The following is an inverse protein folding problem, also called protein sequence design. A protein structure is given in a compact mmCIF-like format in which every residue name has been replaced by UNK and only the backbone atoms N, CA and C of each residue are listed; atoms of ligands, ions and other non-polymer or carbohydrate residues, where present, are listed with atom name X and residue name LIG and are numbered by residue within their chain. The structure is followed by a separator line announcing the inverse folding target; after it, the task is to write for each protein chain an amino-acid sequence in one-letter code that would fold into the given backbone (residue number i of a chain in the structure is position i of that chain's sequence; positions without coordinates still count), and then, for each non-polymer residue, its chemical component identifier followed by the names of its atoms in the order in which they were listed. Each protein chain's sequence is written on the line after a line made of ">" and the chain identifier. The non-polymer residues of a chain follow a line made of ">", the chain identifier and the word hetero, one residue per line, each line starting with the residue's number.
data_IF_391016413802
#
_entry.id   IF_391016413802
#
_cell.length_a   1.000
_cell.length_b   1.000
_cell.length_c   1.000
_cell.angle_alpha   90.00
_cell.angle_beta   90.00
_cell.angle_gamma   90.00
#
_symmetry.space_group_name_H-M   'P 1'
#
loop_
_entity.id
_entity.type
_entity.pdbx_description
1 polymer ?
#
# COMPACT_ATOMS: atom_id res chain seq x y z
N UNK A 1 -19.92 20.63 -29.14
CA UNK A 1 -18.73 20.73 -28.58
C UNK A 1 -18.27 20.98 -27.43
N UNK A 2 -18.95 21.79 -26.24
CA UNK A 2 -18.91 22.02 -24.88
C UNK A 2 -19.02 20.79 -23.88
N UNK A 3 -20.04 20.25 -24.18
CA UNK A 3 -20.13 19.16 -23.20
C UNK A 3 -19.14 17.29 -23.94
N UNK A 4 -18.71 17.99 -24.99
CA UNK A 4 -17.59 16.69 -25.13
C UNK A 4 -16.54 17.10 -24.56
N UNK A 5 -15.84 17.88 -24.69
CA UNK A 5 -14.60 18.51 -23.53
C UNK A 5 -14.78 17.93 -22.70
N UNK A 6 -16.31 18.71 -22.00
CA UNK A 6 -15.82 18.48 -20.05
C UNK A 6 -16.02 16.97 -19.80
N UNK A 7 -16.47 16.07 -20.59
CA UNK A 7 -16.21 14.47 -20.33
C UNK A 7 -15.18 14.05 -20.84
N UNK A 8 -14.64 14.68 -21.11
CA UNK A 8 -13.02 13.96 -21.61
C UNK A 8 -11.96 14.67 -20.66
N UNK A 9 -12.00 16.16 -20.12
CA UNK A 9 -11.69 15.83 -19.21
C UNK A 9 -11.93 15.89 -17.72
N UNK A 10 -12.91 15.26 -17.23
CA UNK A 10 -13.34 14.67 -16.26
C UNK A 10 -12.66 13.39 -16.59
N UNK A 11 -12.66 12.20 -17.47
CA UNK A 11 -12.30 11.23 -17.21
C UNK A 11 -10.87 11.28 -17.44
N UNK A 12 -10.04 12.63 -17.94
CA UNK A 12 -8.77 12.51 -17.55
C UNK A 12 -8.39 12.74 -16.36
N UNK A 13 -8.83 13.31 -15.66
CA UNK A 13 -8.58 13.60 -14.21
C UNK A 13 -8.98 12.58 -13.40
N UNK A 14 -9.80 11.40 -13.54
CA UNK A 14 -10.53 10.18 -13.05
C UNK A 14 -9.21 9.57 -13.35
N UNK A 15 -8.49 9.28 -14.45
CA UNK A 15 -7.40 8.22 -14.86
C UNK A 15 -6.49 8.67 -14.12
N UNK A 16 -5.71 10.10 -14.52
CA UNK A 16 -4.36 10.66 -13.25
C UNK A 16 -4.96 10.21 -11.64
N UNK A 17 -6.28 10.17 -10.68
CA UNK A 17 -6.52 9.98 -9.56
C UNK A 17 -6.18 8.75 -9.68
N UNK A 18 -6.95 7.66 -10.03
CA UNK A 18 -6.31 6.32 -9.94
C UNK A 18 -4.89 5.98 -9.94
N UNK A 19 -3.76 6.44 -10.87
CA UNK A 19 -2.87 6.11 -11.00
C UNK A 19 -1.76 6.73 -9.69
N UNK A 20 -2.56 7.90 -9.14
CA UNK A 20 -1.75 7.87 -8.64
C UNK A 20 -2.12 7.22 -7.24
N UNK A 21 -3.49 6.84 -7.07
CA UNK A 21 -4.19 6.29 -5.94
C UNK A 21 -3.00 4.32 -5.42
N UNK A 22 -3.12 4.02 -6.80
CA UNK A 22 -2.42 2.80 -7.64
C UNK A 22 -0.90 2.96 -6.32
N UNK A 23 -0.01 4.36 -6.59
CA UNK A 23 1.62 4.38 -6.56
C UNK A 23 1.49 4.35 -4.39
N UNK A 24 0.27 5.02 -4.17
CA UNK A 24 -0.31 5.07 -2.55
C UNK A 24 -0.37 3.87 -2.00
N UNK A 25 -0.83 3.00 -2.47
CA UNK A 25 -1.13 1.53 -2.13
C UNK A 25 -0.36 0.71 -1.92
N UNK A 26 0.75 0.91 -2.87
CA UNK A 26 1.98 0.06 -3.56
C UNK A 26 2.84 0.30 -1.94
N UNK A 27 2.90 1.97 -1.82
CA UNK A 27 4.02 2.38 -0.93
C UNK A 27 3.71 1.77 0.61
N UNK A 28 1.87 1.74 0.90
CA UNK A 28 1.79 1.37 2.05
C UNK A 28 1.62 0.31 2.11
N UNK A 29 1.76 -0.71 1.04
CA UNK A 29 2.09 -2.54 1.14
C UNK A 29 3.24 -2.28 1.21
N UNK A 30 4.04 -1.87 0.65
CA UNK A 30 5.94 -2.30 1.19
C UNK A 30 5.69 -1.69 2.43
N UNK A 31 5.25 -0.18 2.85
CA UNK A 31 5.64 0.06 4.81
C UNK A 31 4.69 -0.71 5.64
N UNK A 32 3.89 -2.03 5.40
CA UNK A 32 2.91 -2.56 5.70
C UNK A 32 3.94 -3.51 6.13
N UNK A 33 4.57 -4.46 5.03
CA UNK A 33 5.73 -5.66 5.17
C UNK A 33 6.58 -5.18 6.14
N UNK A 34 7.04 -4.04 6.02
CA UNK A 34 8.28 -3.46 6.73
C UNK A 34 8.09 -3.05 8.19
N UNK A 35 6.97 -3.11 8.45
CA UNK A 35 6.34 -3.01 10.11
C UNK A 35 6.32 -4.46 10.38
N UNK A 36 5.74 -5.44 9.63
CA UNK A 36 5.04 -6.51 10.10
C UNK A 36 6.57 -7.20 10.42
N UNK A 37 7.65 -7.45 9.71
CA UNK A 37 8.76 -7.68 9.71
C UNK A 37 9.29 -7.15 10.85
N UNK A 38 9.25 -5.70 10.89
CA UNK A 38 10.07 -5.25 12.46
C UNK A 38 9.19 -5.92 13.49
N UNK A 39 8.12 -6.42 13.18
CA UNK A 39 7.18 -6.90 14.91
C UNK A 39 7.42 -8.28 15.28
N UNK A 40 7.92 -8.78 13.99
CA UNK A 40 8.26 -10.62 13.98
C UNK A 40 10.35 -10.46 14.40
N UNK A 41 10.67 -9.49 14.62
CA UNK A 41 12.35 -9.87 14.96
C UNK A 41 12.47 -9.76 16.21
N UNK A 42 12.73 -10.86 16.62
CA UNK A 42 13.62 -11.57 17.96
C UNK A 42 12.19 -12.55 18.66
N UNK A 43 10.97 -12.45 17.94
CA UNK A 43 10.05 -13.31 18.28
C UNK A 43 10.42 -15.11 18.04
N UNK A 44 10.45 -15.87 18.61
CA UNK A 44 10.23 -17.31 18.55
C UNK A 44 9.04 -17.82 17.04
N UNK A 45 9.41 -18.15 16.03
CA UNK A 45 8.49 -18.81 15.69
C UNK A 45 7.18 -19.34 16.17
N UNK A 46 5.93 -19.07 16.08
CA UNK A 46 4.93 -19.61 17.22
C UNK A 46 3.81 -20.01 15.90
N UNK A 47 3.04 -21.02 15.52
CA UNK A 47 2.06 -21.49 14.67
C UNK A 47 0.85 -20.88 14.13
N UNK A 48 0.82 -19.40 14.96
CA UNK A 48 0.06 -17.83 14.69
C UNK A 48 0.90 -17.30 13.71
N UNK A 49 2.29 -17.28 13.11
CA UNK A 49 2.89 -16.79 12.50
C UNK A 49 2.30 -17.27 10.78
N UNK A 50 1.54 -18.33 11.08
CA UNK A 50 1.31 -18.42 9.52
C UNK A 50 0.37 -17.30 8.57
N UNK A 51 -0.69 -17.12 9.45
CA UNK A 51 -1.40 -15.84 9.29
C UNK A 51 -0.73 -14.67 9.12
N UNK A 52 0.20 -14.48 9.70
CA UNK A 52 1.11 -12.83 9.82
C UNK A 52 2.27 -13.26 7.97
N UNK A 53 2.84 -14.47 7.54
CA UNK A 53 3.05 -14.68 6.42
C UNK A 53 2.03 -15.10 4.88
N UNK A 54 1.05 -14.90 5.61
CA UNK A 54 -0.15 -14.86 4.85
C UNK A 54 -0.04 -13.27 4.13
N UNK A 55 -0.31 -12.99 5.46
CA UNK A 55 -0.70 -11.38 5.05
C UNK A 55 0.53 -10.01 3.74
N UNK A 56 2.20 -11.09 4.17
CA UNK A 56 3.05 -10.52 3.83
C UNK A 56 2.66 -11.00 2.22
N UNK A 57 2.23 -12.43 2.14
CA UNK A 57 2.39 -12.54 0.52
C UNK A 57 1.25 -11.64 -0.41
N UNK A 58 0.05 -11.52 0.45
CA UNK A 58 -1.24 -10.70 0.15
C UNK A 58 -0.39 -9.18 -0.41
N UNK A 59 0.20 -9.10 0.46
CA UNK A 59 1.27 -7.43 0.00
C UNK A 59 1.69 -7.40 -0.58
N UNK A 60 2.57 -8.78 -1.38
CA UNK A 60 3.52 -9.18 -2.20
C UNK A 60 3.00 -9.09 -3.69
N UNK A 61 1.62 -9.55 -4.05
CA UNK A 61 0.76 -9.98 -5.03
C UNK A 61 0.04 -8.68 -5.30
N UNK A 62 -0.37 -7.78 -3.71
CA UNK A 62 -0.52 -6.40 -4.26
C UNK A 62 -0.07 -5.67 -5.22
N UNK A 63 1.44 -5.54 -4.39
CA UNK A 63 2.41 -5.28 -5.67
C UNK A 63 2.36 -5.29 -6.73
N UNK A 64 3.01 -7.14 -7.44
CA UNK A 64 2.86 -7.27 -8.49
C UNK A 64 1.69 -6.87 -9.29
N UNK A 65 0.33 -7.15 -8.77
CA UNK A 65 -0.77 -6.21 -10.09
C UNK A 65 -0.86 -5.18 -9.72
N UNK A 66 -0.05 -4.12 -9.03
CA UNK A 66 0.25 -2.53 -8.93
C UNK A 66 1.14 -2.34 -9.96
N UNK A 67 2.21 -3.28 -10.46
CA UNK A 67 3.34 -2.70 -11.26
C UNK A 67 2.22 -3.62 -12.63
N UNK A 68 1.21 -4.14 -12.49
CA UNK A 68 0.76 -4.74 -13.92
C UNK A 68 -0.63 -3.90 -14.20
N UNK A 69 -0.57 -3.18 -13.42
CA UNK A 69 -1.67 -2.15 -14.01
C UNK A 69 -1.05 -0.91 -14.52
N UNK A 70 0.37 -0.46 -14.03
CA UNK A 70 1.50 0.52 -14.29
C UNK A 70 1.93 0.18 -16.02
N UNK A 71 2.05 -1.15 -16.33
CA UNK A 71 2.47 -1.92 -17.86
C UNK A 71 1.18 -1.04 -18.85
N UNK A 72 -0.19 -1.74 -18.27
CA UNK A 72 -1.47 -1.77 -19.03
C UNK A 72 -1.37 -0.48 -19.43
N UNK A 73 -1.38 0.37 -18.19
CA UNK A 73 -1.63 1.96 -18.70
C UNK A 73 -0.98 2.79 -19.50
N UNK A 74 0.74 1.74 -19.47
CA UNK A 74 1.55 2.40 -20.24
C UNK A 74 1.06 1.90 -21.94
N UNK A 75 0.65 0.96 -21.78
CA UNK A 75 0.14 0.38 -23.06
C UNK A 75 -0.27 1.43 -23.85
N UNK A 76 -1.80 1.50 -23.17
CA UNK A 76 -2.92 1.98 -23.26
C UNK A 76 -2.31 3.47 -24.18
N UNK A 77 -1.61 4.10 -23.40
CA UNK A 77 -1.01 5.56 -23.57
C UNK A 77 -0.18 5.32 -24.48
N UNK A 78 0.29 4.74 -25.26
CA UNK A 78 1.50 4.26 -25.95
C UNK A 78 0.59 4.10 -27.70
N UNK A 79 -0.65 3.41 -27.26
CA UNK A 79 -2.02 2.80 -28.35
C UNK A 79 -2.56 3.93 -28.27
N UNK A 80 -3.17 4.58 -27.99
CA UNK A 80 -3.41 5.68 -27.83
C UNK A 80 -2.67 7.18 -28.74
N UNK A 81 -1.35 7.41 -28.29
CA UNK A 81 -0.73 7.69 -29.43
C UNK A 81 -0.62 7.88 -30.49
N UNK A 82 -0.02 6.07 -31.16
CA UNK A 82 -0.09 5.55 -32.42
C UNK A 82 -1.29 6.06 -32.90
N UNK A 83 -2.64 5.74 -32.47
CA UNK A 83 -4.03 6.10 -32.80
C UNK A 83 -3.86 7.41 -33.64
N UNK A 84 -3.50 8.21 -32.81
CA UNK A 84 -3.56 9.78 -33.01
C UNK A 84 -2.94 10.12 -34.15
N UNK A 85 -1.37 10.01 -34.18
CA UNK A 85 -0.15 10.00 -35.59
C UNK A 85 -0.83 9.36 -36.53
N UNK A 86 -1.67 7.71 -36.76
CA UNK A 86 -2.46 7.32 -37.96
C UNK A 86 -3.35 8.04 -38.11
N UNK A 87 -4.16 8.96 -37.30
CA UNK A 87 -5.07 9.48 -37.87
C UNK A 87 -4.84 10.94 -38.43
N UNK A 88 -3.79 11.83 -37.65
CA UNK A 88 -3.29 12.64 -38.01
C UNK A 88 -2.70 12.37 -39.45
N UNK A 89 -1.79 11.40 -39.96
CA UNK A 89 -1.77 11.23 -41.20
C UNK A 89 -2.40 10.61 -42.47
N UNK A 90 -3.85 9.71 -42.07
CA UNK A 90 -4.83 9.57 -42.61
C UNK A 90 -5.73 10.61 -43.21
N UNK A 91 -5.77 11.66 -42.44
CA UNK A 91 -6.76 12.91 -42.05
C UNK A 91 -5.82 13.74 -43.46
N UNK A 92 -5.00 13.84 -43.75
CA UNK A 92 -4.24 14.42 -45.19
C UNK A 92 -4.24 13.82 -46.65
N UNK A 93 -5.27 12.80 -46.58
CA UNK A 93 -5.69 12.11 -47.44
C UNK A 93 -6.64 11.72 -48.13
N UNK A 94 -7.76 12.77 -47.41
CA UNK A 94 -9.13 12.90 -47.88
C UNK A 94 -10.11 11.66 -47.68
N UNK A 95 -10.02 10.10 -47.41
CA UNK A 95 -10.58 8.89 -47.76
C UNK A 95 -11.52 8.55 -46.15
N UNK A 96 -12.54 9.39 -46.22
CA UNK A 96 -13.21 8.92 -44.79
C UNK A 96 -13.40 7.67 -44.42
N UNK A 97 -13.59 6.61 -45.56
CA UNK A 97 -14.51 5.15 -44.97
C UNK A 97 -13.31 4.35 -44.51
N UNK A 98 -11.98 4.40 -44.39
CA UNK A 98 -10.41 3.88 -44.17
C UNK A 98 -10.28 4.27 -42.76
N UNK A 99 -10.40 5.53 -42.18
CA UNK A 99 -10.53 6.23 -41.25
C UNK A 99 -11.54 5.56 -40.29
N UNK A 100 -12.89 5.68 -40.53
CA UNK A 100 -13.88 5.05 -39.37
C UNK A 100 -13.35 3.49 -39.44
N UNK A 101 -12.86 2.29 -40.44
CA UNK A 101 -12.46 1.02 -39.93
C UNK A 101 -10.99 1.18 -39.07
N UNK A 102 -10.37 1.98 -39.17
CA UNK A 102 -9.12 2.22 -38.43
C UNK A 102 -9.57 2.72 -36.72
N UNK A 103 -10.14 3.65 -36.91
CA UNK A 103 -11.02 4.47 -35.14
C UNK A 103 -11.75 3.06 -34.62
N UNK A 104 -12.40 2.04 -35.12
CA UNK A 104 -13.46 1.22 -34.49
C UNK A 104 -12.20 0.02 -34.19
N UNK A 105 -11.04 -0.05 -34.92
CA UNK A 105 -10.12 -1.67 -34.71
C UNK A 105 -9.06 -0.92 -33.75
N UNK A 106 -9.08 0.54 -33.08
CA UNK A 106 -8.49 0.90 -32.11
C UNK A 106 -9.04 0.97 -30.94
N UNK A 107 -10.71 1.31 -31.24
CA UNK A 107 -11.76 1.69 -29.75
C UNK A 107 -11.43 -0.16 -29.75
N UNK A 108 -12.02 -1.49 -30.56
CA UNK A 108 -11.88 -2.60 -29.61
C UNK A 108 -10.60 -2.87 -29.16
N UNK A 109 -9.25 -2.80 -29.33
CA UNK A 109 -8.01 -2.67 -28.95
C UNK A 109 -7.87 -2.17 -27.55
N UNK A 110 -8.62 -0.73 -27.27
CA UNK A 110 -8.56 0.36 -26.28
C UNK A 110 -9.78 -0.22 -25.35
N UNK A 111 -10.76 -0.48 -25.93
CA UNK A 111 -11.86 -1.46 -24.77
C UNK A 111 -11.00 -2.52 -23.91
N UNK A 112 -10.31 -3.34 -25.19
CA UNK A 112 -9.61 -5.03 -24.62
C UNK A 112 -8.82 -4.07 -23.43
N UNK A 113 -8.16 -3.57 -23.45
CA UNK A 113 -7.17 -2.60 -22.55
C UNK A 113 -7.61 -2.11 -21.42
N UNK A 114 -8.89 -1.25 -21.25
CA UNK A 114 -9.15 -0.96 -20.37
C UNK A 114 -9.62 -2.21 -18.97
N UNK A 115 -10.86 -2.67 -19.67
CA UNK A 115 -10.75 -3.83 -19.06
C UNK A 115 -9.63 -4.63 -18.19
N UNK A 116 -8.35 -4.80 -18.65
CA UNK A 116 -7.12 -5.69 -18.45
C UNK A 116 -6.36 -4.67 -16.98
N UNK A 117 -6.92 -3.12 -17.25
CA UNK A 117 -6.56 -2.21 -16.23
C UNK A 117 -7.30 -2.18 -15.14
N UNK A 118 -8.82 -2.28 -15.15
CA UNK A 118 -10.24 -2.45 -14.37
C UNK A 118 -9.51 -3.89 -12.97
N UNK A 119 -9.79 -4.55 -14.01
CA UNK A 119 -9.23 -5.91 -13.30
C UNK A 119 -8.26 -6.06 -12.64
N UNK A 120 -7.00 -5.25 -13.27
CA UNK A 120 -5.31 -5.49 -12.00
C UNK A 120 -5.53 -4.34 -10.78
N UNK A 121 -6.48 -3.29 -11.22
CA UNK A 121 -7.09 -2.32 -10.30
C UNK A 121 -7.84 -2.92 -8.75
N UNK A 122 -9.04 -3.69 -9.40
CA UNK A 122 -9.63 -4.67 -8.73
C UNK A 122 -8.91 -5.77 -7.89
N UNK A 123 -7.87 -6.45 -8.55
CA UNK A 123 -7.33 -7.66 -7.47
C UNK A 123 -5.96 -6.89 -6.76
N UNK A 124 -5.81 -5.53 -7.28
CA UNK A 124 -4.68 -5.05 -6.48
C UNK A 124 -5.32 -3.91 -4.85
N UNK A 125 -6.53 -3.69 -4.92
CA UNK A 125 -7.33 -3.10 -3.90
C UNK A 125 -7.85 -4.60 -2.92
N UNK A 126 -8.11 -5.35 -3.66
CA UNK A 126 -8.96 -6.62 -2.73
C UNK A 126 -7.48 -7.33 -2.25
N UNK A 127 -6.33 -7.71 -2.89
CA UNK A 127 -5.51 -8.52 -2.55
C UNK A 127 -5.11 -7.43 -1.31
N UNK A 128 -4.69 -6.21 -1.45
CA UNK A 128 -4.45 -5.51 -0.30
C UNK A 128 -5.31 -4.98 0.74
N UNK A 129 -6.39 -5.05 0.41
CA UNK A 129 -7.61 -5.36 1.90
C UNK A 129 -7.65 -6.61 2.77
N UNK A 130 -7.65 -7.92 1.58
CA UNK A 130 -7.40 -9.33 2.25
C UNK A 130 -6.13 -9.16 3.25
N UNK A 131 -5.13 -8.80 2.69
CA UNK A 131 -3.79 -8.66 3.46
C UNK A 131 -3.72 -8.35 4.70
N UNK A 132 -4.81 -7.00 4.76
CA UNK A 132 -4.72 -6.12 5.85
C UNK A 132 -5.80 -7.14 7.11
N UNK A 133 -6.60 -7.38 6.30
CA UNK A 133 -7.35 -8.90 7.41
C UNK A 133 -6.77 -9.39 8.18
N UNK A 134 -5.69 -10.64 7.46
CA UNK A 134 -4.77 -11.34 7.72
C UNK A 134 -3.60 -10.57 9.19
N UNK A 135 -3.55 -9.67 8.23
CA UNK A 135 -2.94 -9.00 9.93
C UNK A 135 -3.62 -8.67 10.67
N UNK A 136 -4.83 -8.19 11.11
CA UNK A 136 -6.02 -7.94 11.96
C UNK A 136 -5.84 -9.11 12.89
N UNK A 137 -6.22 -9.95 12.13
CA UNK A 137 -6.48 -11.62 13.03
C UNK A 137 -5.55 -11.96 13.26
N UNK A 138 -4.26 -12.01 12.93
CA UNK A 138 -2.95 -12.32 13.70
C UNK A 138 -2.50 -11.45 14.29
N UNK A 139 -2.59 -9.91 14.91
CA UNK A 139 -2.48 -9.12 15.69
C UNK A 139 -3.51 -9.38 17.02
N UNK A 140 -4.96 -9.81 16.71
CA UNK A 140 -5.78 -10.13 17.66
C UNK A 140 -5.21 -11.26 18.85
N UNK A 141 -5.06 -12.57 17.72
CA UNK A 141 -4.71 -13.69 17.92
C UNK A 141 -3.19 -13.43 19.14
N UNK A 142 -2.27 -12.78 18.36
CA UNK A 142 -0.90 -12.29 19.36
C UNK A 142 -1.58 -12.04 20.69
N UNK A 143 -2.49 -10.77 20.75
CA UNK A 143 -2.66 -10.17 22.12
C UNK A 143 -3.50 -11.16 22.90
N UNK A 144 -4.22 -11.68 22.43
CA UNK A 144 -4.66 -13.28 23.16
C UNK A 144 -3.88 -14.41 24.27
N UNK A 145 -2.90 -14.37 23.12
CA UNK A 145 -1.27 -15.14 23.63
C UNK A 145 -0.90 -14.70 24.28
N UNK A 146 -0.43 -13.24 24.31
CA UNK A 146 0.32 -12.56 25.74
C UNK A 146 -0.04 -12.48 26.44
N UNK A 147 -0.01 -13.29 27.37
CA UNK A 147 -0.77 -12.81 28.97
C UNK A 147 0.31 -10.90 29.17
N UNK A 148 -0.84 -10.09 29.49
CA UNK A 148 -0.51 -8.64 29.46
C UNK A 148 0.19 -8.56 30.79
N UNK A 149 1.58 -8.89 30.46
CA UNK A 149 2.60 -8.73 31.65
C UNK A 149 2.87 -7.25 32.09
N UNK A 150 2.84 -7.15 32.87
CA UNK A 150 2.17 -5.42 32.94
C UNK A 150 3.68 -4.94 33.36
N UNK A 151 3.57 -3.35 32.71
CA UNK A 151 5.13 -2.74 31.94
C UNK A 151 6.01 -3.30 33.00
N UNK A 152 6.82 -3.85 31.75
CA UNK A 152 8.63 -4.01 32.56
C UNK A 152 9.24 -2.72 33.39
N UNK A 153 9.01 -2.22 34.32
CA UNK A 153 9.95 -1.08 35.21
C UNK A 153 11.12 -1.39 34.57
N UNK A 154 11.28 -0.51 33.43
CA UNK A 154 12.70 -0.98 33.29
C UNK A 154 13.84 -1.16 34.78
N UNK A 155 14.69 -1.78 34.61
CA UNK A 155 15.89 -2.40 35.93
C UNK A 155 16.40 -1.20 36.06
N UNK A 156 16.69 -0.24 35.23
CA UNK A 156 17.41 1.12 35.40
C UNK A 156 16.98 1.73 36.37
N UNK A 157 15.64 1.60 36.68
CA UNK A 157 14.65 2.69 37.72
C UNK A 157 15.07 1.77 39.04
N UNK A 158 15.01 0.88 39.13
CA UNK A 158 15.42 0.58 40.72
C UNK A 158 17.35 0.72 40.70
N UNK A 159 18.02 0.60 40.08
CA UNK A 159 19.68 1.65 40.17
C UNK A 159 19.32 2.99 40.75
N UNK A 160 18.39 3.65 40.17
CA UNK A 160 18.45 4.85 40.28
C UNK A 160 18.35 5.35 41.86
N UNK A 161 16.84 4.33 42.09
CA UNK A 161 16.15 4.30 43.44
C UNK A 161 17.39 3.82 44.79
N UNK A 162 18.35 2.70 44.73
CA UNK A 162 19.39 2.17 45.22
C UNK A 162 20.88 2.95 45.55
N UNK A 163 21.16 3.88 44.06
CA UNK A 163 22.24 4.61 44.31
C UNK A 163 21.89 6.48 45.23
N UNK A 164 20.52 6.58 45.41
CA UNK A 164 19.67 7.50 46.27
C UNK A 164 20.03 7.26 47.59
N UNK A 165 19.57 5.83 47.74
CA UNK A 165 19.23 5.63 49.22
C UNK A 165 20.78 5.54 49.87
N UNK A 166 22.08 5.07 49.69
CA UNK A 166 23.33 5.14 50.08
C UNK A 166 24.35 5.92 50.00
N UNK A 167 23.93 7.69 49.98
CA UNK A 167 24.80 8.45 49.68
C UNK A 167 24.30 9.41 51.08
N UNK A 168 23.47 9.29 52.19
CA UNK A 168 23.01 9.89 52.84
C UNK A 168 22.64 9.13 54.23
N UNK A 169 23.64 8.17 55.01
CA UNK A 169 23.49 7.84 56.69
C UNK A 169 23.49 8.70 57.86
N UNK A 170 23.86 10.16 57.41
CA UNK A 170 24.46 11.49 58.23
C UNK A 170 23.79 12.18 58.90
N UNK A 171 22.27 11.81 59.47
CA UNK A 171 21.13 13.01 59.37
C UNK A 171 20.09 12.54 60.42
N UNK A 172 20.84 12.97 62.06
CA UNK A 172 19.39 12.51 63.17
C UNK A 172 20.01 11.29 63.97
N UNK A 173 21.10 11.59 64.56
CA UNK A 173 20.89 11.12 66.18
C UNK A 173 20.25 12.68 66.71
N UNK A 174 19.07 12.19 67.68
CA UNK A 174 18.10 12.98 68.98
C UNK A 174 19.35 12.44 70.31
N UNK A 175 20.66 13.92 70.66
CA UNK A 175 21.09 13.73 71.32
C UNK A 175 21.12 15.16 71.97
N UNK A 176 21.21 15.86 73.31
CA UNK A 176 21.88 16.90 73.88
C UNK A 176 21.51 18.26 73.49
N UNK A 177 20.08 18.70 74.29
CA UNK A 177 19.95 19.77 74.29
C UNK A 177 19.81 19.79 76.43
N UNK A 178 20.41 19.98 77.16
CA UNK A 178 19.94 20.12 78.85
C UNK A 178 19.15 21.70 79.12
#
# INVERSE_FOLDING_TARGET
>A
MKDNDLQLDVQRRLNDGTSKFIYYIIALAVAAIGFAVNKSFGKKPEGSDFWLMGAVILWSLCIYSGFRFNIHTFTQLSTSNAQYDLVKEYNLLENSEDLKFVNDKYSEILNGISKKIDRAFNDCIFTFFSGVIFFAVWHILMMFNSPVSAPDIHPNVKKVQEIHIQHHPDILSPDTVK
#
